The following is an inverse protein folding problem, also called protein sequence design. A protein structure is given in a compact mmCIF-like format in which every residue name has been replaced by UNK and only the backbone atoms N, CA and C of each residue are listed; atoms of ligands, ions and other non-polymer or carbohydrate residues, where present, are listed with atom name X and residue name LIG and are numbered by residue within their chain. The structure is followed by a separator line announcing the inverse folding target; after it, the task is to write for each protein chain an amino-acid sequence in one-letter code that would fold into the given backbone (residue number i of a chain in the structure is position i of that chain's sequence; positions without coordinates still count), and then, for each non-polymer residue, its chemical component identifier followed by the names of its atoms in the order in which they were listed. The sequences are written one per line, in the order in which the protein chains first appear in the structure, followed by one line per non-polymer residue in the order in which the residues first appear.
data_IF_030244466650
#
_entry.id   IF_030244466650
#
_cell.length_a   1.000
_cell.length_b   1.000
_cell.length_c   1.000
_cell.angle_alpha   90.00
_cell.angle_beta   90.00
_cell.angle_gamma   90.00
#
_symmetry.space_group_name_H-M   'P 1'
#
loop_
_entity.id
_entity.type
_entity.pdbx_description
1 polymer ?
#
# COMPACT_ATOMS: atom_id res chain seq x y z
N UNK A 1 -9.77 17.44 -20.52
CA UNK A 1 -11.28 17.44 -20.13
C UNK A 1 -11.23 17.15 -18.73
N UNK A 2 -11.96 18.36 -17.91
CA UNK A 2 -12.73 18.49 -16.77
C UNK A 2 -14.20 17.84 -16.90
N UNK A 3 -14.63 16.92 -16.45
CA UNK A 3 -15.90 16.23 -16.50
C UNK A 3 -15.84 14.43 -15.86
N UNK A 4 -15.55 15.27 -14.30
CA UNK A 4 -16.22 14.52 -13.59
C UNK A 4 -16.44 15.29 -12.18
N UNK A 5 -18.20 15.34 -11.39
CA UNK A 5 -18.07 16.02 -10.26
C UNK A 5 -17.67 15.85 -8.74
N UNK A 6 -16.95 16.36 -8.63
CA UNK A 6 -16.71 16.70 -7.53
C UNK A 6 -18.24 16.59 -5.95
N UNK A 7 -18.75 15.47 -5.73
CA UNK A 7 -19.77 15.15 -5.18
C UNK A 7 -19.86 14.23 -4.07
N UNK A 8 -19.32 14.37 -2.72
CA UNK A 8 -20.02 13.97 -1.64
C UNK A 8 -18.44 13.31 -0.47
N UNK A 9 -18.82 14.01 0.75
CA UNK A 9 -17.61 13.57 1.85
C UNK A 9 -17.60 12.00 2.00
N UNK A 10 -16.77 11.70 2.29
CA UNK A 10 -16.13 10.28 2.50
C UNK A 10 -15.49 9.21 1.65
N UNK A 11 -15.84 9.68 -0.09
CA UNK A 11 -14.92 8.79 -1.58
C UNK A 11 -13.73 9.19 -1.12
N UNK A 12 -13.38 7.55 -1.58
CA UNK A 12 -11.99 7.10 -1.49
C UNK A 12 -11.69 7.28 -3.12
N UNK A 13 -10.57 7.92 -3.40
CA UNK A 13 -10.24 7.96 -5.09
C UNK A 13 -9.10 6.89 -4.81
N UNK A 14 -8.98 6.32 -6.53
CA UNK A 14 -8.01 5.48 -7.06
C UNK A 14 -6.84 5.90 -6.47
N UNK A 15 -5.44 5.72 -6.39
CA UNK A 15 -4.35 6.39 -6.45
C UNK A 15 -3.37 5.63 -7.78
N UNK A 16 -2.70 6.36 -7.92
CA UNK A 16 -1.81 6.01 -9.18
C UNK A 16 -0.62 5.44 -8.56
N UNK A 17 -0.30 4.01 -9.05
CA UNK A 17 0.94 3.41 -8.79
C UNK A 17 2.50 4.05 -8.58
N UNK A 18 2.07 5.11 -8.99
CA UNK A 18 3.57 6.13 -8.81
C UNK A 18 4.73 6.54 -7.64
N UNK A 19 5.46 5.88 -7.68
CA UNK A 19 6.49 6.28 -6.34
C UNK A 19 6.75 7.37 -6.11
N UNK A 20 6.71 8.30 -7.01
CA UNK A 20 6.13 9.78 -6.27
C UNK A 20 4.80 10.27 -5.69
N UNK A 21 4.02 9.40 -6.19
CA UNK A 21 2.70 9.63 -5.51
C UNK A 21 2.69 9.00 -3.74
N UNK A 22 3.43 7.71 -3.69
CA UNK A 22 3.88 7.50 -2.66
C UNK A 22 4.00 7.78 -1.78
N UNK A 23 5.57 9.03 -2.17
CA UNK A 23 6.38 8.81 -1.39
C UNK A 23 5.84 10.55 -0.81
N UNK A 24 4.91 11.18 -1.62
CA UNK A 24 4.04 12.69 -0.82
C UNK A 24 2.74 12.08 -0.20
N UNK A 25 2.12 10.79 -0.12
CA UNK A 25 1.14 10.76 1.03
C UNK A 25 2.35 10.12 2.17
N UNK A 26 3.50 9.42 2.17
CA UNK A 26 3.93 9.34 3.47
C UNK A 26 4.31 10.78 3.76
N UNK A 27 4.80 11.55 3.11
CA UNK A 27 4.94 12.86 3.88
C UNK A 27 3.77 13.56 3.86
N UNK A 28 2.99 13.35 3.31
CA UNK A 28 1.11 13.41 3.84
C UNK A 28 0.82 12.97 5.13
N UNK A 29 1.40 12.06 5.93
CA UNK A 29 0.87 11.49 7.00
C UNK A 29 1.46 12.39 7.96
N UNK A 30 2.66 13.02 7.88
CA UNK A 30 4.04 13.38 8.70
C UNK A 30 5.44 13.08 8.52
N UNK A 31 5.33 11.66 8.26
CA UNK A 31 7.32 10.86 7.90
C UNK A 31 7.78 11.70 6.93
N UNK A 32 8.78 12.67 7.12
CA UNK A 32 9.77 13.35 6.31
C UNK A 32 10.97 12.40 5.73
N UNK A 33 11.67 11.26 6.22
CA UNK A 33 12.84 10.66 5.94
C UNK A 33 12.62 9.33 5.60
N UNK A 34 11.55 9.28 4.54
CA UNK A 34 11.03 8.06 3.67
C UNK A 34 10.42 8.50 2.08
N UNK A 35 10.97 7.34 1.79
CA UNK A 35 10.80 7.77 0.13
C UNK A 35 10.18 6.17 0.13
N UNK A 36 9.42 6.50 -1.50
CA UNK A 36 8.86 4.95 -2.07
C UNK A 36 9.88 5.20 -3.35
N UNK A 37 10.35 3.91 -3.89
CA UNK A 37 11.23 3.65 -4.42
C UNK A 37 10.57 2.17 -5.52
N UNK A 38 10.20 2.76 -7.03
CA UNK A 38 9.99 1.40 -8.11
C UNK A 38 11.04 0.00 -8.22
N UNK A 39 10.65 -1.05 -7.74
CA UNK A 39 11.31 -2.48 -7.59
C UNK A 39 11.48 -2.87 -9.71
N UNK A 40 11.92 -2.63 -10.09
CA UNK A 40 12.06 -2.97 -11.44
C UNK A 40 12.54 -4.36 -11.88
N UNK A 41 13.11 -4.83 -10.59
CA UNK A 41 14.26 -6.64 -10.67
C UNK A 41 14.17 -7.16 -9.15
N UNK A 42 13.41 -8.64 -8.93
CA UNK A 42 13.18 -8.93 -8.14
C UNK A 42 14.31 -10.00 -7.92
N UNK A 43 14.89 -10.09 -9.08
CA UNK A 43 16.13 -11.35 -8.53
C UNK A 43 18.12 -10.71 -8.20
N UNK A 44 17.53 -9.72 -7.89
CA UNK A 44 18.71 -8.82 -7.18
C UNK A 44 18.35 -7.91 -6.13
N UNK A 45 18.65 -8.18 -4.73
CA UNK A 45 18.38 -7.58 -3.52
C UNK A 45 19.32 -6.58 -3.32
N UNK A 46 20.10 -5.74 -4.01
CA UNK A 46 21.50 -5.27 -4.13
C UNK A 46 20.87 -3.46 -3.88
N UNK A 47 19.84 -3.62 -4.65
CA UNK A 47 19.06 -2.06 -4.54
C UNK A 47 17.80 -1.22 -3.89
N UNK A 48 17.42 -2.64 -2.86
CA UNK A 48 16.63 -2.94 -1.89
C UNK A 48 16.83 -3.08 -0.50
N UNK A 49 18.37 -3.41 -0.13
CA UNK A 49 18.72 -3.53 0.79
C UNK A 49 18.60 -3.13 2.29
N UNK A 50 17.96 -1.54 2.28
CA UNK A 50 17.20 -0.52 3.18
C UNK A 50 16.29 -0.64 3.11
N UNK A 51 15.58 -1.03 2.27
CA UNK A 51 13.70 -0.99 2.33
C UNK A 51 12.97 -1.42 3.36
N UNK A 52 12.21 -0.50 4.42
CA UNK A 52 11.51 -1.12 5.71
C UNK A 52 10.40 -1.91 5.00
N UNK A 53 9.94 -1.76 3.78
CA UNK A 53 9.13 -2.57 3.43
C UNK A 53 8.32 -2.38 1.95
N UNK A 54 7.50 -3.74 1.58
CA UNK A 54 7.78 -3.58 0.11
C UNK A 54 6.05 -3.68 -0.07
N UNK A 55 5.61 -2.89 -0.93
CA UNK A 55 4.01 -2.90 -1.34
C UNK A 55 3.74 -3.34 -2.47
N UNK A 56 3.31 -4.51 -3.13
CA UNK A 56 2.96 -5.45 -4.12
C UNK A 56 1.58 -4.69 -4.52
N UNK A 57 1.18 -4.29 -5.80
CA UNK A 57 0.19 -4.06 -6.66
C UNK A 57 0.27 -4.93 -8.09
N UNK A 58 -1.11 -5.86 -7.97
CA UNK A 58 -1.40 -7.02 -8.34
C UNK A 58 -3.38 -6.54 -9.11
N UNK A 59 -3.19 -7.16 -10.29
CA UNK A 59 -4.17 -7.20 -10.85
C UNK A 59 -5.22 -7.87 -10.03
N UNK A 60 -5.90 -8.17 -9.03
CA UNK A 60 -7.02 -9.02 -8.24
C UNK A 60 -7.58 -10.17 -8.89
N UNK A 61 -7.64 -11.55 -8.45
CA UNK A 61 -8.43 -12.73 -8.77
C UNK A 61 -8.98 -13.31 -7.78
N UNK A 62 -10.17 -13.71 -7.64
CA UNK A 62 -10.86 -14.10 -7.07
C UNK A 62 -10.28 -15.72 -6.74
N UNK A 63 -9.35 -16.55 -7.57
CA UNK A 63 -9.02 -17.91 -7.48
C UNK A 63 -7.68 -17.42 -6.85
N UNK A 64 -7.06 -16.43 -6.38
CA UNK A 64 -5.91 -17.12 -5.53
C UNK A 64 -5.97 -17.56 -4.44
N UNK A 65 -5.57 -18.78 -4.25
CA UNK A 65 -5.24 -19.93 -3.03
C UNK A 65 -4.17 -19.12 -2.16
N UNK A 66 -4.85 -19.11 -1.06
CA UNK A 66 -4.43 -18.30 0.53
C UNK A 66 -3.12 -18.65 0.28
N UNK A 67 -2.07 -17.94 0.44
CA UNK A 67 -0.58 -18.26 0.10
C UNK A 67 0.01 -18.32 1.76
N UNK A 68 -0.38 -18.52 2.48
CA UNK A 68 -0.12 -19.05 3.84
C UNK A 68 -1.14 -19.30 5.37
N UNK A 69 -0.63 -19.91 6.30
CA UNK A 69 -1.21 -19.96 7.17
C UNK A 69 -1.48 -18.48 8.35
N UNK A 70 -3.11 -18.31 8.58
CA UNK A 70 -3.49 -17.28 9.52
C UNK A 70 -3.02 -17.47 11.01
N UNK A 71 -2.12 -16.14 11.32
CA UNK A 71 -1.22 -16.15 12.44
C UNK A 71 -2.99 -15.51 13.31
N UNK A 72 -2.96 -16.44 14.37
CA UNK A 72 -3.80 -15.94 15.31
C UNK A 72 -3.21 -16.03 17.00
N UNK A 73 -2.07 -15.50 17.30
CA UNK A 73 -1.25 -15.44 17.97
C UNK A 73 -1.75 -13.74 18.78
N UNK A 74 -2.69 -14.21 19.90
CA UNK A 74 -3.12 -12.69 20.68
C UNK A 74 -1.74 -12.40 21.16
N UNK A 75 -0.72 -12.95 21.46
CA UNK A 75 0.85 -12.53 22.11
C UNK A 75 1.92 -12.09 21.02
N UNK A 76 1.36 -11.74 19.54
CA UNK A 76 1.88 -11.32 18.61
C UNK A 76 1.67 -9.54 19.19
N UNK A 77 2.21 -9.03 20.12
CA UNK A 77 2.61 -7.91 20.73
C UNK A 77 3.68 -7.01 19.55
N UNK A 78 3.35 -6.66 18.32
CA UNK A 78 4.41 -5.12 17.89
C UNK A 78 3.62 -5.80 16.44
N UNK A 79 3.01 -6.66 15.79
CA UNK A 79 2.47 -6.36 14.42
C UNK A 79 1.17 -5.59 13.89
N UNK A 80 0.84 -4.56 13.52
CA UNK A 80 -0.26 -4.31 12.60
C UNK A 80 -0.69 -4.44 11.62
N UNK A 81 -2.26 -4.95 11.55
CA UNK A 81 -3.30 -5.35 10.64
C UNK A 81 -4.24 -4.91 10.71
N UNK A 82 -4.76 -4.21 9.19
CA UNK A 82 -5.70 -3.29 9.08
C UNK A 82 -6.89 -3.90 8.26
N UNK A 83 -7.81 -4.73 8.43
CA UNK A 83 -8.58 -5.30 7.20
C UNK A 83 -9.07 -4.43 6.67
N UNK A 84 -9.37 -4.19 5.24
CA UNK A 84 -9.76 -3.02 4.31
C UNK A 84 -10.84 -3.31 4.10
N UNK A 85 -12.20 -2.45 4.71
CA UNK A 85 -13.65 -2.41 4.81
C UNK A 85 -13.95 -1.37 3.70
N UNK A 86 -13.09 -0.44 3.11
CA UNK A 86 -13.73 0.78 2.01
C UNK A 86 -12.61 0.67 0.81
N UNK A 87 -13.78 0.37 -0.28
CA UNK A 87 -13.57 0.97 -1.78
C UNK A 87 -12.37 1.31 -1.65
N UNK A 88 -11.15 1.30 -3.41
CA UNK A 88 -10.10 2.33 -3.15
C UNK A 88 -9.45 2.80 -1.98
N UNK A 89 -9.22 2.18 -0.70
CA UNK A 89 -8.47 2.48 0.20
C UNK A 89 -7.01 1.92 0.40
N UNK A 90 -7.05 0.98 -0.71
CA UNK A 90 -6.00 -0.01 -0.35
C UNK A 90 -4.67 0.83 -0.43
N UNK A 91 -4.36 1.59 -1.36
CA UNK A 91 -3.01 2.30 -1.28
C UNK A 91 -2.39 2.99 -0.47
N UNK A 92 -3.35 3.90 0.70
CA UNK A 92 -3.54 4.32 1.87
C UNK A 92 -3.35 3.26 2.98
N UNK A 93 -3.76 2.27 3.32
CA UNK A 93 -4.18 0.97 3.47
C UNK A 93 -2.67 0.13 3.44
N UNK A 94 -1.81 -0.12 2.74
CA UNK A 94 -0.58 -0.46 2.45
C UNK A 94 0.22 0.41 3.27
N UNK A 95 0.70 1.28 3.50
CA UNK A 95 0.93 2.31 4.20
C UNK A 95 1.30 2.61 5.56
N UNK A 96 0.26 2.12 5.81
CA UNK A 96 -0.11 2.45 7.24
C UNK A 96 -0.05 1.33 7.94
#
# INVERSE_FOLDING_TARGET
CIHQGMSGSGNWCLIESDPGVFTELIRGFGVESLECEEVYDLTSTSNVSDALGFIFLFNYDDKQDDAGEVVFDENSRGIFFAKQTISNACATQAII
#
